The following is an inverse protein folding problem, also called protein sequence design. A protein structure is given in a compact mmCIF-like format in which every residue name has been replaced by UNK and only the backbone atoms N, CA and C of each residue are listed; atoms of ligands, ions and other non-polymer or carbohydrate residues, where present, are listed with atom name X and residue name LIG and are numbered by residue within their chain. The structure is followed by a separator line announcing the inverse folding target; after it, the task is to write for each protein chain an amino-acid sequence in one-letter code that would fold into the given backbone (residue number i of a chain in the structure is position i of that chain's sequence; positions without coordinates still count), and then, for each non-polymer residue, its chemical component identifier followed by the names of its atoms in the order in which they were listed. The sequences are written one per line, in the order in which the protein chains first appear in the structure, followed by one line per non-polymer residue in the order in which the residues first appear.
data_IF_295975567877
#
_entry.id   IF_295975567877
#
_cell.length_a   1.000
_cell.length_b   1.000
_cell.length_c   1.000
_cell.angle_alpha   90.00
_cell.angle_beta   90.00
_cell.angle_gamma   90.00
#
_symmetry.space_group_name_H-M   'P 1'
#
loop_
_entity.id
_entity.type
_entity.pdbx_description
1 polymer ?
#
# COMPACT_ATOMS: atom_id res chain seq x y z
N UNK A 1 -2.18 -20.69 -2.58
CA UNK A 1 -3.07 -19.63 -1.85
C UNK A 1 -2.09 -18.45 -1.91
N UNK A 2 -1.79 -17.35 -2.48
CA UNK A 2 -1.16 -16.19 -2.16
C UNK A 2 -1.92 -15.10 -1.37
N UNK A 3 -0.91 -14.70 -0.20
CA UNK A 3 -0.90 -13.66 1.16
C UNK A 3 -0.72 -12.61 0.24
N UNK A 4 -2.14 -12.03 0.25
CA UNK A 4 -1.83 -10.32 0.32
C UNK A 4 -1.94 -9.63 1.34
N UNK A 5 -1.08 -8.72 1.11
CA UNK A 5 -0.68 -7.57 2.77
C UNK A 5 -0.84 -6.40 1.46
N UNK A 6 -1.92 -5.36 2.32
CA UNK A 6 -2.07 -4.01 1.68
C UNK A 6 -2.10 -3.12 3.19
N UNK A 7 -0.84 -1.98 2.40
CA UNK A 7 0.10 -1.06 3.89
C UNK A 7 -0.23 0.16 3.45
N UNK A 8 -1.18 1.01 3.82
CA UNK A 8 -2.20 1.99 3.65
C UNK A 8 -1.22 3.32 4.48
N UNK A 9 -1.27 4.22 4.36
CA UNK A 9 -0.76 5.20 5.15
C UNK A 9 -0.55 6.43 4.51
N UNK A 10 -0.37 7.50 5.24
CA UNK A 10 -0.09 9.05 4.47
C UNK A 10 1.03 9.14 3.75
N UNK A 11 1.25 10.18 2.84
CA UNK A 11 2.47 10.39 2.29
C UNK A 11 3.60 10.17 2.58
N UNK A 12 5.03 9.93 2.39
CA UNK A 12 5.95 9.86 3.24
C UNK A 12 5.66 8.98 5.00
N UNK A 13 5.24 8.62 5.17
CA UNK A 13 4.67 7.63 6.18
C UNK A 13 5.86 6.00 6.37
N UNK A 14 6.09 6.17 5.25
CA UNK A 14 7.49 4.95 5.35
C UNK A 14 6.65 3.63 4.49
N UNK A 15 5.68 3.77 3.80
CA UNK A 15 4.84 2.26 3.53
C UNK A 15 6.34 1.61 2.54
N UNK A 16 6.69 2.20 1.27
CA UNK A 16 7.56 1.22 0.55
C UNK A 16 9.04 1.10 1.54
N UNK A 17 9.25 1.77 2.03
CA UNK A 17 10.49 1.38 2.97
C UNK A 17 10.08 -0.18 3.83
N UNK A 18 9.05 0.25 4.84
CA UNK A 18 8.28 -0.84 5.51
C UNK A 18 8.12 -1.91 4.27
N UNK A 19 7.79 -2.54 3.29
CA UNK A 19 7.48 -2.96 2.40
C UNK A 19 8.73 -3.52 1.83
N UNK A 20 9.75 -3.23 2.04
CA UNK A 20 11.39 -3.85 1.42
C UNK A 20 11.54 -4.60 2.68
N UNK A 21 11.30 -4.49 3.69
CA UNK A 21 11.60 -4.47 5.24
C UNK A 21 10.72 -6.10 5.10
N UNK A 22 9.42 -6.27 4.76
CA UNK A 22 8.58 -7.32 5.24
C UNK A 22 8.99 -8.15 4.38
N UNK A 23 9.39 -7.82 2.68
CA UNK A 23 9.96 -8.62 1.82
C UNK A 23 11.00 -9.49 2.42
N UNK A 24 12.47 -8.52 2.73
CA UNK A 24 13.30 -9.29 3.02
C UNK A 24 13.43 -10.22 4.17
N UNK A 25 12.14 -10.62 4.75
CA UNK A 25 11.56 -10.93 6.01
C UNK A 25 11.14 -11.95 5.83
N UNK A 26 10.40 -12.30 4.67
CA UNK A 26 9.81 -13.01 3.71
C UNK A 26 10.53 -14.16 2.76
N UNK A 27 11.23 -13.70 2.58
CA UNK A 27 12.74 -13.97 1.26
C UNK A 27 13.66 -14.82 2.67
N UNK A 28 13.79 -14.49 3.92
CA UNK A 28 14.65 -15.02 4.15
C UNK A 28 14.21 -16.66 5.07
N UNK A 29 12.84 -16.41 4.70
CA UNK A 29 12.04 -17.77 5.36
C UNK A 29 11.74 -18.68 4.10
N UNK A 30 11.98 -18.61 2.74
CA UNK A 30 12.36 -19.02 1.76
C UNK A 30 10.99 -19.52 1.05
N UNK A 31 10.30 -18.03 1.41
CA UNK A 31 8.96 -17.48 0.79
C UNK A 31 9.69 -16.77 -1.02
N UNK A 32 8.62 -16.72 -1.88
CA UNK A 32 8.26 -15.76 -3.18
C UNK A 32 7.76 -14.89 -3.08
N UNK A 33 8.28 -13.78 -3.03
CA UNK A 33 7.37 -12.47 -2.93
C UNK A 33 7.56 -11.23 -4.16
N UNK A 34 6.00 -10.95 -4.35
CA UNK A 34 5.44 -9.97 -5.46
C UNK A 34 5.58 -8.64 -4.79
N UNK A 35 5.55 -7.85 -5.28
CA UNK A 35 5.23 -6.31 -4.65
C UNK A 35 4.87 -5.43 -5.83
N UNK A 36 3.46 -4.54 -5.34
CA UNK A 36 2.57 -3.70 -6.38
C UNK A 36 3.12 -2.45 -5.56
N UNK A 37 3.43 -1.57 -6.08
CA UNK A 37 3.86 0.11 -6.43
C UNK A 37 3.23 1.18 -6.85
N UNK A 38 2.85 1.72 -5.89
CA UNK A 38 2.64 3.05 -6.98
C UNK A 38 3.29 4.04 -7.91
N UNK A 39 2.85 4.01 -8.73
CA UNK A 39 4.27 5.23 -9.70
C UNK A 39 3.62 6.78 -9.76
N UNK A 40 2.97 7.14 -8.80
CA UNK A 40 2.92 8.22 -8.86
C UNK A 40 3.85 9.32 -7.15
N UNK A 41 5.32 7.89 -7.18
CA UNK A 41 6.01 8.84 -6.06
C UNK A 41 7.14 8.96 -7.31
N UNK A 42 7.12 9.81 -7.51
CA UNK A 42 8.39 10.59 -8.97
C UNK A 42 9.49 10.44 -8.33
N UNK A 43 9.32 10.29 -6.79
CA UNK A 43 10.94 9.36 -6.21
C UNK A 43 11.74 7.82 -6.47
N UNK A 44 11.19 7.36 -7.71
CA UNK A 44 11.88 6.29 -8.47
C UNK A 44 12.71 5.45 -7.86
N UNK A 45 13.46 5.80 -6.83
CA UNK A 45 14.63 5.29 -6.30
C UNK A 45 14.04 3.67 -5.60
N UNK A 46 13.08 3.35 -5.53
CA UNK A 46 12.73 2.60 -4.64
C UNK A 46 12.08 0.99 -5.87
N UNK A 47 11.76 1.38 -6.77
CA UNK A 47 11.12 0.25 -7.71
C UNK A 47 12.42 -0.33 -8.14
N UNK A 48 13.23 0.52 -8.67
CA UNK A 48 14.23 -0.38 -9.56
C UNK A 48 15.63 -1.03 -8.48
N UNK A 49 15.21 -0.42 -7.36
CA UNK A 49 16.40 -0.68 -6.28
C UNK A 49 15.21 -2.59 -5.38
N UNK A 50 14.01 -2.60 -5.69
CA UNK A 50 13.42 -3.76 -5.40
C UNK A 50 13.34 -4.69 -6.60
N UNK A 51 13.71 -4.46 -7.74
CA UNK A 51 14.01 -4.87 -8.60
C UNK A 51 15.65 -5.72 -9.01
N UNK A 52 16.14 -4.97 -8.48
CA UNK A 52 18.03 -5.11 -8.20
C UNK A 52 17.73 -6.11 -7.46
N UNK A 53 17.00 -6.22 -6.11
CA UNK A 53 17.33 -7.22 -5.42
C UNK A 53 15.91 -8.20 -5.62
N UNK A 54 15.75 -8.43 -6.83
CA UNK A 54 15.45 -10.05 -7.41
C UNK A 54 13.20 -9.94 -6.99
N UNK A 55 13.24 -8.82 -6.75
CA UNK A 55 11.79 -9.01 -6.31
C UNK A 55 10.95 -8.52 -7.76
N UNK A 56 9.91 -9.65 -8.07
CA UNK A 56 8.48 -9.39 -8.75
C UNK A 56 7.91 -8.23 -8.65
N UNK A 57 8.10 -7.20 -9.37
CA UNK A 57 7.73 -5.77 -9.34
C UNK A 57 6.57 -5.34 -10.04
N UNK A 58 5.51 -5.12 -9.67
CA UNK A 58 4.43 -4.78 -10.82
C UNK A 58 4.06 -3.21 -9.99
N UNK A 59 4.20 -2.52 -11.39
CA UNK A 59 3.69 -0.82 -11.18
C UNK A 59 2.10 -0.72 -11.73
N UNK A 60 1.45 -0.49 -10.52
CA UNK A 60 0.13 0.62 -10.85
C UNK A 60 0.33 1.78 -11.89
N UNK A 61 0.28 2.03 -13.14
CA UNK A 61 0.59 3.21 -13.98
C UNK A 61 -0.49 3.89 -13.07
N UNK A 62 0.49 5.00 -12.79
CA UNK A 62 0.14 5.96 -12.52
C UNK A 62 -1.32 7.03 -12.85
N UNK A 63 -2.75 6.37 -12.54
CA UNK A 63 -3.97 6.87 -12.72
C UNK A 63 -4.12 8.24 -12.16
N UNK A 64 -4.02 9.25 -12.27
CA UNK A 64 -5.55 10.35 -12.26
C UNK A 64 -6.36 10.17 -11.07
N UNK A 65 -6.39 10.01 -9.88
CA UNK A 65 -7.02 10.69 -8.53
C UNK A 65 -8.12 9.60 -8.67
N UNK A 66 -8.19 8.11 -9.16
CA UNK A 66 -9.12 7.16 -8.70
C UNK A 66 -7.94 5.95 -7.98
N UNK A 67 -8.36 5.76 -6.72
CA UNK A 67 -7.96 4.87 -5.95
C UNK A 67 -8.53 3.18 -6.98
N UNK A 68 -8.08 2.66 -8.17
CA UNK A 68 -9.10 1.79 -8.84
C UNK A 68 -8.54 0.32 -8.39
N UNK A 69 -9.50 -0.47 -7.82
CA UNK A 69 -9.31 -1.42 -7.23
C UNK A 69 -9.06 -2.36 -8.84
N UNK A 70 -9.64 -2.09 -9.54
CA UNK A 70 -9.69 -3.14 -11.10
C UNK A 70 -8.06 -3.04 -11.37
N UNK A 71 -6.82 -2.01 -11.68
CA UNK A 71 -5.87 -1.83 -11.73
C UNK A 71 -4.59 -2.84 -10.71
N UNK A 72 -5.35 -2.34 -9.45
CA UNK A 72 -4.64 -3.02 -8.47
C UNK A 72 -4.69 -4.79 -8.69
N UNK A 73 -5.95 -4.96 -8.92
CA UNK A 73 -6.06 -6.32 -9.21
C UNK A 73 -5.49 -6.92 -10.31
N UNK A 74 -5.58 -6.27 -11.29
CA UNK A 74 -5.15 -6.59 -12.59
C UNK A 74 -3.55 -7.08 -13.05
N UNK A 75 -3.18 -6.20 -12.12
CA UNK A 75 -1.63 -6.19 -11.30
C UNK A 75 -1.02 -7.58 -10.95
N UNK A 76 -2.01 -7.89 -9.66
CA UNK A 76 -2.35 -8.88 -9.10
C UNK A 76 -2.01 -10.24 -9.99
N UNK A 77 -3.33 -10.31 -10.44
CA UNK A 77 -3.40 -11.20 -11.80
C UNK A 77 -2.36 -11.39 -12.74
N UNK A 78 -1.60 -10.66 -13.58
CA UNK A 78 0.00 -10.69 -13.84
C UNK A 78 0.95 -10.86 -13.25
N UNK A 79 1.05 -10.70 -12.42
CA UNK A 79 2.21 -10.74 -11.06
C UNK A 79 1.82 -12.92 -10.66
N UNK A 80 0.65 -13.10 -10.57
CA UNK A 80 0.49 -14.32 -10.61
C UNK A 80 0.42 -15.40 -11.53
N UNK A 81 0.00 -15.03 -12.87
CA UNK A 81 0.44 -15.35 -14.47
C UNK A 81 2.03 -16.06 -14.30
N UNK A 82 2.95 -15.38 -14.27
CA UNK A 82 4.47 -15.83 -14.19
C UNK A 82 4.63 -16.76 -12.95
N UNK A 83 4.11 -17.40 -12.32
CA UNK A 83 4.19 -18.18 -11.31
C UNK A 83 3.65 -17.39 -9.45
N UNK A 84 2.62 -17.89 -9.27
CA UNK A 84 2.04 -17.15 -8.03
C UNK A 84 2.79 -17.17 -6.94
N UNK A 85 3.61 -15.85 -6.37
CA UNK A 85 4.32 -15.86 -5.20
C UNK A 85 3.44 -16.13 -3.96
N UNK A 86 4.08 -16.90 -2.89
CA UNK A 86 3.79 -16.82 -1.71
C UNK A 86 3.10 -15.90 -0.95
N UNK A 87 3.56 -14.63 -0.82
CA UNK A 87 3.59 -13.47 -0.55
C UNK A 87 3.13 -12.25 -1.89
N UNK A 88 2.32 -11.36 -1.91
CA UNK A 88 2.17 -9.96 -2.42
C UNK A 88 1.72 -8.93 -1.46
N UNK A 89 2.94 -8.23 -1.62
CA UNK A 89 2.64 -7.04 -0.97
C UNK A 89 2.54 -5.68 -1.85
N UNK A 90 1.30 -4.88 -1.49
CA UNK A 90 0.76 -3.67 -2.27
C UNK A 90 1.04 -2.41 -0.88
N UNK A 91 0.69 -1.61 -1.83
CA UNK A 91 0.44 -0.21 -1.38
C UNK A 91 -0.31 0.90 -2.28
N UNK A 92 -1.42 1.26 -1.84
CA UNK A 92 -1.98 1.89 -2.30
C UNK A 92 -1.46 3.82 -2.29
N UNK A 93 -2.03 4.65 -3.03
CA UNK A 93 -1.48 5.90 -3.16
C UNK A 93 -1.85 6.41 -2.03
N UNK A 94 -0.96 7.34 -1.14
CA UNK A 94 -0.87 7.96 -0.20
C UNK A 94 -2.19 8.71 0.21
N UNK A 95 -2.80 9.04 -0.72
CA UNK A 95 -3.72 10.05 -0.51
C UNK A 95 -4.99 9.22 -0.14
N UNK A 96 -4.84 8.11 -0.76
CA UNK A 96 -6.47 7.32 -0.97
C UNK A 96 -6.87 7.12 0.55
N UNK A 97 -8.20 7.08 0.89
CA UNK A 97 -9.29 6.92 1.62
C UNK A 97 -10.18 5.84 1.20
N UNK A 98 -10.93 4.79 2.55
CA UNK A 98 -12.00 4.32 2.08
C UNK A 98 -10.96 3.07 1.36
N UNK A 99 -10.16 2.67 1.97
CA UNK A 99 -9.03 1.46 1.30
C UNK A 99 -9.88 0.17 1.23
N UNK A 100 -10.64 -0.14 2.68
CA UNK A 100 -11.39 -0.82 3.06
C UNK A 100 -12.51 -1.20 2.22
N UNK A 101 -13.36 -0.40 1.83
CA UNK A 101 -14.06 -0.42 0.78
C UNK A 101 -14.12 -0.50 -0.22
N UNK A 102 -12.82 0.39 -0.82
CA UNK A 102 -12.46 0.11 -2.40
C UNK A 102 -11.49 -0.60 -2.91
N UNK A 103 -10.70 -1.43 -1.60
CA UNK A 103 -9.74 -2.50 -2.43
C UNK A 103 -10.32 -3.47 -1.65
N UNK A 104 -10.35 -3.06 -0.48
CA UNK A 104 -10.13 -5.03 0.68
C UNK A 104 -11.43 -5.38 0.58
N UNK A 105 -12.07 -5.31 0.37
CA UNK A 105 -13.52 -5.59 -0.08
C UNK A 105 -13.68 -6.10 -1.56
N UNK A 106 -13.73 -5.21 -2.43
CA UNK A 106 -13.71 -5.86 -3.97
C UNK A 106 -12.38 -7.07 -4.34
N UNK A 107 -11.52 -6.92 -3.69
CA UNK A 107 -10.57 -7.66 -3.36
C UNK A 107 -10.77 -9.66 -3.05
N UNK A 108 -11.53 -9.46 -2.14
CA UNK A 108 -12.21 -10.54 -1.25
C UNK A 108 -13.05 -10.90 -2.01
N UNK A 109 -14.20 -10.31 -2.69
CA UNK A 109 -14.75 -10.72 -3.64
C UNK A 109 -14.47 -11.49 -5.39
N UNK A 110 -13.81 -10.79 -5.69
CA UNK A 110 -13.17 -10.85 -6.66
C UNK A 110 -12.48 -12.31 -6.73
N UNK A 111 -11.44 -12.47 -5.72
CA UNK A 111 -10.10 -12.94 -5.67
C UNK A 111 -10.09 -13.64 -4.26
N UNK A 112 -11.20 -14.10 -4.07
CA UNK A 112 -11.13 -14.42 -2.44
C UNK A 112 -10.64 -16.18 -2.38
N UNK A 113 -10.96 -16.20 -3.52
CA UNK A 113 -10.06 -18.26 -3.97
C UNK A 113 -8.76 -18.27 -3.79
N UNK A 114 -8.08 -17.36 -4.55
CA UNK A 114 -6.68 -17.15 -5.25
C UNK A 114 -6.12 -16.94 -4.28
N UNK A 115 -6.42 -15.50 -3.10
CA UNK A 115 -5.89 -14.85 -2.30
C UNK A 115 -6.07 -14.77 -0.76
N UNK A 116 -5.45 -14.74 0.49
CA UNK A 116 -5.42 -15.03 1.44
C UNK A 116 -5.70 -13.59 1.89
N UNK A 117 -5.95 -13.15 2.06
CA UNK A 117 -5.95 -11.74 2.91
C UNK A 117 -5.61 -11.21 4.11
N UNK A 118 -4.50 -10.68 4.33
CA UNK A 118 -3.64 -10.24 5.31
C UNK A 118 -4.76 -9.53 5.95
N UNK A 119 -4.80 -8.85 7.71
CA UNK A 119 -5.41 -7.91 8.08
C UNK A 119 -4.38 -6.66 7.32
N UNK A 120 -5.52 -5.81 7.21
CA UNK A 120 -4.84 -4.54 6.71
C UNK A 120 -4.18 -3.58 7.74
N UNK A 121 -3.24 -3.04 7.12
CA UNK A 121 -2.47 -2.09 8.23
C UNK A 121 -2.24 -0.81 7.16
N UNK A 122 -2.41 0.36 8.37
CA UNK A 122 -2.01 1.48 8.15
C UNK A 122 -0.64 2.10 8.97
N UNK A 123 0.58 3.00 8.22
CA UNK A 123 1.31 3.16 9.04
C UNK A 123 1.20 4.70 9.19
N UNK A 124 1.53 4.88 10.43
CA UNK A 124 1.48 6.59 10.94
C UNK A 124 2.92 7.15 11.17
N UNK A 125 3.59 7.96 10.58
CA UNK A 125 4.74 8.81 10.96
C UNK A 125 4.24 9.57 12.61
N UNK A 126 4.79 9.56 13.01
CA UNK A 126 4.90 9.39 14.35
C UNK A 126 4.25 11.21 15.02
N UNK A 127 5.22 12.17 13.93
CA UNK A 127 5.08 13.43 14.14
C UNK A 127 3.95 13.94 13.32
N UNK A 128 3.69 13.55 12.45
CA UNK A 128 2.32 13.33 11.95
C UNK A 128 1.28 13.35 12.65
N UNK A 129 1.18 12.04 13.15
CA UNK A 129 0.25 11.74 14.71
C UNK A 129 0.24 12.77 15.76
N UNK A 130 0.99 12.74 16.37
CA UNK A 130 1.02 14.09 17.27
C UNK A 130 0.77 15.45 16.93
N UNK A 131 0.73 16.20 15.84
CA UNK A 131 0.42 17.45 15.11
C UNK A 131 -1.16 16.97 15.10
N UNK A 132 -1.65 15.73 14.67
CA UNK A 132 -3.11 15.86 13.43
C UNK A 132 -4.41 15.50 15.48
N UNK A 133 -3.53 15.08 16.06
CA UNK A 133 -3.67 14.93 17.60
C UNK A 133 -4.01 15.50 18.55
N UNK A 134 -2.80 16.25 18.12
CA UNK A 134 -3.13 17.60 19.33
C UNK A 134 -3.60 19.06 18.41
N UNK A 135 -4.47 18.26 17.38
CA UNK A 135 -4.92 19.49 16.71
C UNK A 135 -6.18 19.67 17.20
N UNK A 136 -7.16 20.22 17.68
CA UNK A 136 -8.10 21.24 18.28
C UNK A 136 -8.30 22.30 17.78
N UNK A 137 -9.68 22.43 17.10
CA UNK A 137 -10.31 23.54 16.53
C UNK A 137 -9.64 25.41 16.66
N UNK A 138 -8.73 25.16 18.17
CA UNK A 138 -7.74 26.41 18.13
C UNK A 138 -5.88 26.35 17.76
N UNK A 139 -5.98 25.05 18.09
CA UNK A 139 -4.24 24.35 17.04
C UNK A 139 -4.25 23.81 15.74
N UNK A 140 -4.27 24.80 14.87
CA UNK A 140 -3.38 23.84 13.74
C UNK A 140 -2.45 22.91 13.53
N UNK A 141 -2.92 21.51 13.19
CA UNK A 141 -2.09 20.70 13.19
C UNK A 141 -0.36 20.81 11.97
N UNK A 142 -0.84 22.30 11.26
CA UNK A 142 0.31 22.82 10.02
C UNK A 142 0.26 22.17 8.73
N UNK A 143 -0.98 21.11 8.68
CA UNK A 143 -1.49 20.34 7.01
C UNK A 143 -2.04 21.47 6.68
N UNK A 144 -2.61 21.23 4.99
CA UNK A 144 -3.33 22.06 4.44
C UNK A 144 -4.95 21.28 4.58
N UNK A 145 -5.90 21.83 4.99
CA UNK A 145 -7.31 21.29 5.55
C UNK A 145 -7.56 19.90 4.92
N UNK A 146 -7.41 19.98 3.39
CA UNK A 146 -6.92 18.31 2.63
C UNK A 146 -6.38 17.49 3.03
N UNK A 147 -5.11 17.84 3.35
CA UNK A 147 -3.78 16.86 3.89
C UNK A 147 -4.29 16.44 5.26
N UNK A 148 -4.72 17.40 6.14
CA UNK A 148 -5.27 16.72 7.59
C UNK A 148 -7.01 15.97 7.19
N UNK A 149 -7.66 16.15 6.56
CA UNK A 149 -8.85 15.49 5.87
C UNK A 149 -8.63 13.86 6.19
N UNK A 150 -7.95 13.84 4.95
CA UNK A 150 -7.23 12.50 4.60
C UNK A 150 -6.84 11.78 5.74
N UNK A 151 -5.60 12.45 6.22
CA UNK A 151 -4.88 11.54 7.33
C UNK A 151 -5.70 11.08 8.39
N UNK A 152 -7.30 11.99 8.64
CA UNK A 152 -7.97 11.80 10.00
C UNK A 152 -9.37 10.64 8.85
N UNK A 153 -9.71 10.12 7.69
CA UNK A 153 -9.75 9.46 7.35
C UNK A 153 -8.84 8.30 7.51
N UNK A 154 -7.90 8.03 7.00
CA UNK A 154 -6.93 6.88 6.97
C UNK A 154 -6.59 6.63 8.62
N UNK A 155 -7.02 7.28 9.44
CA UNK A 155 -6.70 6.33 11.00
C UNK A 155 -8.42 6.27 11.29
N UNK A 156 -9.22 6.20 10.39
CA UNK A 156 -10.77 6.07 10.61
C UNK A 156 -11.23 4.52 10.37
N UNK A 157 -10.15 4.24 9.36
CA UNK A 157 -10.51 2.77 8.96
C UNK A 157 -9.49 1.33 9.15
#
# INVERSE_FOLDING_TARGET
MTRFVLLGGFLGAGKTTLIGQIAQRYVAQGKTVGIITNDQASDLVDTPNLRAQGYAVGEVAGASYSCSDEELVATADRLAESGPPDVLLAEPVGSCTDLVATIILPLRQLLGERFELAPFGVILKPNHGERILASDGEKRSGFSPQAEYIFRKQLEE
#
